data_IF_553562810783
#
_entry.id   IF_553562810783
#
_cell.length_a   1.000
_cell.length_b   1.000
_cell.length_c   1.000
_cell.angle_alpha   90.00
_cell.angle_beta   90.00
_cell.angle_gamma   90.00
#
_symmetry.space_group_name_H-M   'P 1'
#
loop_
_entity.id
_entity.type
_entity.pdbx_description
1 polymer ?
#
# COMPACT_ATOMS: atom_id res chain seq x y z
N UNK A 1 28.78 -6.12 8.80
CA UNK A 1 28.62 -5.84 9.78
C UNK A 1 27.70 -6.56 10.84
N UNK A 2 27.86 -7.19 11.86
CA UNK A 2 26.95 -7.98 12.37
C UNK A 2 25.93 -7.30 12.97
N UNK A 3 26.86 -6.39 13.87
CA UNK A 3 25.61 -5.68 14.72
C UNK A 3 25.17 -4.25 14.45
N UNK A 4 24.72 -4.40 13.47
CA UNK A 4 23.51 -3.62 12.25
C UNK A 4 22.50 -4.49 12.16
N UNK A 5 22.56 -5.20 11.70
CA UNK A 5 21.54 -6.89 11.33
C UNK A 5 21.17 -6.87 12.82
N UNK A 6 21.71 -7.49 14.05
CA UNK A 6 21.40 -7.67 15.34
C UNK A 6 20.23 -6.58 15.52
N UNK A 7 21.03 -5.29 15.80
CA UNK A 7 20.02 -3.64 16.39
C UNK A 7 18.90 -4.26 16.00
N UNK A 8 18.58 -4.34 14.37
CA UNK A 8 17.57 -4.42 13.46
C UNK A 8 16.60 -5.14 14.08
N UNK A 9 17.06 -6.58 13.63
CA UNK A 9 16.14 -7.58 14.49
C UNK A 9 15.87 -7.66 15.37
N UNK A 10 16.40 -7.15 16.87
CA UNK A 10 16.14 -6.76 17.72
C UNK A 10 14.72 -5.50 17.86
N UNK A 11 14.61 -4.41 17.31
CA UNK A 11 13.98 -3.54 17.06
C UNK A 11 12.93 -4.57 16.19
N UNK A 12 12.85 -4.98 15.41
CA UNK A 12 11.64 -5.74 14.62
C UNK A 12 10.60 -6.44 15.86
N UNK A 13 11.39 -7.47 16.68
CA UNK A 13 11.14 -8.12 17.53
C UNK A 13 10.27 -7.44 18.10
N UNK A 14 11.09 -6.50 19.02
CA UNK A 14 10.28 -5.52 20.07
C UNK A 14 9.26 -4.55 19.71
N UNK A 15 8.80 -4.36 17.93
CA UNK A 15 8.40 -3.79 17.53
C UNK A 15 6.98 -4.21 17.65
N UNK A 16 7.13 -5.92 16.68
CA UNK A 16 5.45 -7.23 16.38
C UNK A 16 5.10 -7.43 18.30
N UNK A 17 5.53 -7.56 19.39
CA UNK A 17 5.23 -7.29 20.89
C UNK A 17 4.71 -6.18 21.11
N UNK A 18 5.31 -4.86 20.28
CA UNK A 18 4.47 -3.59 20.96
C UNK A 18 3.15 -3.49 20.27
N UNK A 19 3.46 -4.03 19.03
CA UNK A 19 1.71 -4.00 17.77
C UNK A 19 1.00 -5.12 18.44
N UNK A 20 1.40 -5.80 18.89
CA UNK A 20 0.32 -7.05 19.46
C UNK A 20 -0.30 -6.09 20.94
N UNK A 21 0.54 -5.51 21.31
CA UNK A 21 -0.14 -4.95 22.84
C UNK A 21 -1.19 -3.83 22.48
N UNK A 22 -0.76 -3.15 21.61
CA UNK A 22 -1.49 -1.85 20.98
C UNK A 22 -2.75 -2.64 20.08
N UNK A 23 -3.01 -3.41 19.59
CA UNK A 23 -4.01 -3.84 19.65
C UNK A 23 -4.99 -4.19 20.37
N UNK A 24 -4.75 -5.40 21.49
CA UNK A 24 -4.94 -5.34 22.77
C UNK A 24 -5.29 -4.48 23.26
N UNK A 25 -4.95 -2.97 23.51
CA UNK A 25 -5.18 -2.14 24.76
C UNK A 25 -6.46 -1.89 23.00
N UNK A 26 -6.44 -1.36 22.13
CA UNK A 26 -7.62 -0.95 20.94
C UNK A 26 -8.83 -1.68 21.20
N UNK A 27 -8.62 -3.29 21.67
CA UNK A 27 -9.52 -4.69 21.39
C UNK A 27 -10.55 -4.25 23.02
N UNK A 28 -9.75 -3.62 23.75
CA UNK A 28 -10.41 -3.47 25.34
C UNK A 28 -10.99 -2.51 25.39
N UNK A 29 -10.66 -1.35 24.62
CA UNK A 29 -11.29 0.06 24.42
C UNK A 29 -10.50 1.09 25.67
N UNK A 30 -9.24 0.72 25.09
CA UNK A 30 -8.67 1.27 26.44
C UNK A 30 -7.61 2.57 25.79
N UNK A 31 -8.50 3.35 25.16
CA UNK A 31 -7.78 4.53 23.97
C UNK A 31 -6.80 5.57 24.76
N UNK A 32 -6.72 6.33 25.26
CA UNK A 32 -5.78 6.78 26.45
C UNK A 32 -4.29 6.20 26.41
N UNK A 33 -4.09 5.04 26.40
CA UNK A 33 -3.24 3.94 26.88
C UNK A 33 -2.94 4.03 25.24
N UNK A 34 -3.74 3.72 24.44
CA UNK A 34 -3.38 3.16 23.17
C UNK A 34 -2.73 4.61 22.43
N UNK A 35 -3.34 5.37 22.54
CA UNK A 35 -2.78 6.65 22.30
C UNK A 35 -1.06 7.19 22.43
N UNK A 36 -1.13 6.85 23.92
CA UNK A 36 0.05 6.99 24.41
C UNK A 36 1.27 6.11 23.93
N UNK A 37 0.77 4.64 23.77
CA UNK A 37 1.70 3.95 22.80
C UNK A 37 2.43 4.61 21.54
N UNK A 38 0.73 4.56 20.34
CA UNK A 38 1.09 5.01 19.24
C UNK A 38 2.37 6.28 19.33
N UNK A 39 1.81 7.23 19.95
CA UNK A 39 2.77 8.40 20.25
C UNK A 39 4.63 7.77 20.58
N UNK A 40 4.70 7.07 21.21
CA UNK A 40 5.85 6.40 22.06
C UNK A 40 6.57 5.75 20.75
N UNK A 41 5.73 5.48 20.00
CA UNK A 41 6.56 4.34 18.59
C UNK A 41 6.87 5.02 18.31
N UNK A 42 6.17 5.84 17.23
CA UNK A 42 6.17 7.20 16.29
C UNK A 42 7.82 8.21 16.82
N UNK A 43 7.99 7.98 17.98
CA UNK A 43 8.87 8.58 18.15
C UNK A 43 10.33 7.90 18.85
N UNK A 44 10.27 6.93 18.85
CA UNK A 44 11.12 5.60 18.62
C UNK A 44 11.56 5.00 17.04
N UNK A 45 10.91 5.24 16.24
CA UNK A 45 10.76 4.43 15.44
C UNK A 45 11.61 5.47 13.99
N UNK A 46 11.12 6.62 14.46
CA UNK A 46 11.69 7.64 13.21
C UNK A 46 11.83 9.26 14.04
N UNK A 47 12.02 9.12 15.46
CA UNK A 47 12.17 10.61 16.23
C UNK A 47 11.08 11.41 16.20
N UNK A 48 9.98 11.04 15.33
CA UNK A 48 8.87 12.12 15.11
C UNK A 48 7.74 12.23 15.86
N UNK A 49 6.85 13.06 16.03
CA UNK A 49 5.43 13.07 17.28
C UNK A 49 4.34 12.86 15.67
N UNK A 50 3.52 11.81 16.05
CA UNK A 50 2.41 11.52 15.18
C UNK A 50 1.73 12.27 14.74
N UNK A 51 1.48 13.86 14.78
CA UNK A 51 0.55 14.99 14.40
C UNK A 51 1.51 15.19 13.38
N UNK A 52 3.33 15.32 12.73
CA UNK A 52 4.05 15.70 12.43
C UNK A 52 4.02 14.18 11.28
N UNK A 53 4.28 13.06 11.46
CA UNK A 53 3.75 11.83 10.51
C UNK A 53 2.85 11.88 9.42
N UNK A 54 1.68 12.14 10.47
CA UNK A 54 0.44 12.48 9.92
C UNK A 54 0.33 13.98 8.61
N UNK A 55 0.65 14.64 8.77
CA UNK A 55 1.17 15.44 8.09
C UNK A 55 2.05 15.68 7.13
N UNK A 56 2.68 14.97 7.15
CA UNK A 56 3.94 14.75 5.96
C UNK A 56 3.78 14.75 5.20
N UNK A 57 4.42 14.83 4.14
CA UNK A 57 4.13 14.28 2.61
C UNK A 57 4.84 12.90 2.81
N UNK A 58 3.87 12.01 1.78
CA UNK A 58 4.04 10.74 1.93
C UNK A 58 5.50 10.04 1.33
N UNK A 59 6.08 11.11 0.23
CA UNK A 59 7.22 10.56 -0.26
C UNK A 59 8.76 11.31 0.47
N UNK A 60 8.35 11.97 1.40
CA UNK A 60 9.30 12.09 2.75
C UNK A 60 9.32 10.80 3.66
N UNK A 61 8.12 10.44 4.01
CA UNK A 61 8.16 9.15 4.31
C UNK A 61 8.57 8.22 3.99
N UNK A 62 8.53 7.90 2.85
CA UNK A 62 9.23 6.67 2.39
C UNK A 62 11.09 7.51 2.22
N UNK A 63 11.48 8.54 2.41
CA UNK A 63 12.76 8.88 2.21
C UNK A 63 13.30 8.46 3.95
N UNK A 64 12.36 8.95 4.69
CA UNK A 64 12.88 8.73 5.99
C UNK A 64 12.93 7.27 6.75
N UNK A 65 12.00 6.55 5.76
CA UNK A 65 12.33 5.02 6.05
C UNK A 65 13.91 4.65 5.30
N UNK A 66 14.35 5.11 5.10
CA UNK A 66 15.54 4.79 4.39
C UNK A 66 15.14 4.50 3.05
N UNK A 67 14.04 4.26 2.33
CA UNK A 67 13.60 3.37 0.74
C UNK A 67 14.76 3.55 -0.75
N UNK A 68 15.40 4.72 -0.36
CA UNK A 68 16.78 5.46 -1.08
C UNK A 68 17.87 4.04 -1.84
N UNK A 69 17.81 3.21 -0.55
CA UNK A 69 18.43 2.01 -0.65
C UNK A 69 18.26 1.20 -0.48
N UNK A 70 18.29 0.08 -1.00
CA UNK A 70 17.61 -1.24 -0.62
C UNK A 70 18.09 -2.13 0.53
N UNK A 71 17.61 -1.71 1.48
CA UNK A 71 17.59 -2.22 3.09
C UNK A 71 16.82 -2.01 4.35
N UNK A 72 16.12 -0.99 4.04
CA UNK A 72 15.15 -0.31 5.17
C UNK A 72 13.88 -0.88 5.17
N UNK A 73 13.43 -2.04 4.51
CA UNK A 73 11.95 -2.72 4.12
C UNK A 73 11.55 -2.76 5.76
N UNK A 74 11.94 -2.90 6.64
CA UNK A 74 11.23 -3.32 8.05
C UNK A 74 10.81 -2.13 8.34
N UNK A 75 11.78 -0.97 8.20
CA UNK A 75 11.08 0.10 9.11
C UNK A 75 9.61 1.14 7.90
N UNK A 76 9.73 0.32 6.71
CA UNK A 76 8.80 1.13 6.60
C UNK A 76 7.69 0.18 6.15
N UNK A 77 7.84 -1.08 6.99
CA UNK A 77 6.74 -2.30 7.65
C UNK A 77 5.59 -1.76 8.66
N UNK A 78 7.23 -1.37 9.63
CA UNK A 78 6.75 -1.10 10.90
C UNK A 78 6.10 0.36 10.95
N UNK A 79 6.18 1.65 10.18
CA UNK A 79 5.74 2.70 9.79
C UNK A 79 4.33 2.20 9.44
N UNK A 80 4.08 1.64 8.47
CA UNK A 80 2.86 1.09 7.92
C UNK A 80 1.67 0.52 9.18
N UNK A 81 2.75 -0.31 9.53
CA UNK A 81 1.65 -0.85 11.06
C UNK A 81 1.24 0.07 11.75
N UNK A 82 2.07 0.90 11.72
CA UNK A 82 1.23 2.14 12.75
C UNK A 82 0.69 2.66 12.50
N UNK A 83 1.08 3.63 11.07
CA UNK A 83 -0.30 4.25 10.57
C UNK A 83 -1.52 3.79 10.45
N UNK A 84 -1.46 2.58 10.32
CA UNK A 84 -2.71 1.04 10.05
C UNK A 84 -3.54 0.95 11.34
N UNK A 85 -2.89 1.54 12.37
CA UNK A 85 -3.19 1.32 14.01
C UNK A 85 -3.72 2.58 14.46
N UNK A 86 -2.94 3.70 14.28
CA UNK A 86 -3.31 5.31 14.10
C UNK A 86 -4.64 5.03 13.32
N UNK A 87 -4.85 5.27 12.37
CA UNK A 87 -6.11 4.83 11.53
C UNK A 87 -7.34 4.37 12.78
N UNK A 88 -6.93 2.90 12.98
CA UNK A 88 -7.97 2.22 13.98
C UNK A 88 -8.50 2.67 15.20
N UNK A 89 -7.20 3.77 15.77
CA UNK A 89 -7.76 4.37 16.64
C UNK A 89 -8.46 5.39 16.55
N UNK A 90 -8.31 6.17 15.40
CA UNK A 90 -9.19 7.66 15.09
C UNK A 90 -10.93 7.10 14.42
N UNK A 91 -10.62 5.92 13.90
CA UNK A 91 -11.87 5.74 13.43
C UNK A 91 -12.81 4.72 14.74
N UNK A 92 -12.17 4.81 15.84
CA UNK A 92 -12.99 4.39 17.29
C UNK A 92 -13.21 5.44 17.71
N UNK A 93 -13.03 6.83 17.71
CA UNK A 93 -12.96 7.88 18.15
C UNK A 93 -13.72 8.87 17.33
N UNK A 94 -14.42 8.17 16.46
CA UNK A 94 -15.58 8.59 15.38
C UNK A 94 -14.76 9.51 14.70
N UNK A 95 -13.57 9.78 14.20
CA UNK A 95 -12.68 10.81 13.16
C UNK A 95 -12.48 9.86 12.38
N UNK A 96 -13.59 9.44 11.23
CA UNK A 96 -13.05 8.87 9.85
C UNK A 96 -12.54 9.50 8.68
N UNK A 97 -12.20 10.72 8.93
CA UNK A 97 -11.03 11.23 7.60
C UNK A 97 -10.13 11.61 8.14
N UNK A 98 -9.56 11.46 9.61
CA UNK A 98 -8.07 10.99 9.85
C UNK A 98 -7.85 9.82 9.76
N UNK A 99 -8.57 8.96 9.92
CA UNK A 99 -8.72 7.56 9.93
C UNK A 99 -8.22 6.85 8.75
N UNK A 100 -8.87 7.94 7.52
CA UNK A 100 -8.77 7.36 6.28
C UNK A 100 -7.74 7.99 5.67
N UNK A 101 -7.34 9.35 5.87
CA UNK A 101 -5.94 9.70 6.05
C UNK A 101 -4.64 8.80 6.27
N UNK A 102 -4.88 8.34 7.53
CA UNK A 102 -4.13 7.18 8.32
C UNK A 102 -4.07 6.11 6.96
N UNK A 103 -4.99 5.47 6.57
CA UNK A 103 -5.11 3.97 6.09
C UNK A 103 -4.28 4.33 4.56
N UNK A 104 -4.87 5.61 4.04
CA UNK A 104 -4.49 5.67 2.84
C UNK A 104 -2.66 6.11 2.27
N UNK A 105 -2.46 6.59 3.64
CA UNK A 105 -0.83 6.60 3.91
C UNK A 105 -0.31 5.46 4.45
N UNK A 106 -0.80 4.36 4.63
CA UNK A 106 -0.04 2.85 5.11
C UNK A 106 -0.44 2.42 4.08
N UNK A 107 -1.19 2.45 3.13
CA UNK A 107 -1.72 1.40 1.62
C UNK A 107 -0.27 1.59 0.50
N UNK A 108 -0.38 3.15 0.79
CA UNK A 108 0.45 3.59 0.04
C UNK A 108 1.87 3.26 0.29
N UNK A 109 2.43 3.66 1.35
CA UNK A 109 3.77 3.01 1.62
C UNK A 109 4.04 1.75 1.50
N UNK A 110 3.39 0.84 1.97
CA UNK A 110 3.28 -0.47 1.72
C UNK A 110 3.51 -0.83 0.53
N UNK A 111 2.68 -0.25 -0.45
CA UNK A 111 2.56 -0.93 -1.61
C UNK A 111 3.90 -0.35 -2.36
N UNK A 112 4.55 0.72 -2.06
CA UNK A 112 5.80 1.63 -2.60
C UNK A 112 6.71 0.59 -2.55
N UNK A 113 6.74 0.16 -1.22
CA UNK A 113 7.62 -0.91 -0.26
C UNK A 113 7.83 -1.82 -1.49
N UNK A 114 6.62 -2.79 -1.26
CA UNK A 114 6.42 -3.84 -2.46
C UNK A 114 7.11 -3.74 -3.85
N UNK A 115 6.41 -2.83 -4.74
CA UNK A 115 7.05 -2.40 -6.16
C UNK A 115 8.33 -2.37 -6.06
N UNK A 116 9.03 -1.78 -4.92
CA UNK A 116 10.82 -2.07 -5.03
C UNK A 116 11.55 -3.08 -5.07
N UNK A 117 10.24 -4.15 -4.59
CA UNK A 117 11.25 -5.39 -4.12
C UNK A 117 11.61 -6.31 -5.48
N UNK A 118 12.94 -6.73 -5.80
CA UNK A 118 12.62 -7.40 -7.19
C UNK A 118 11.74 -8.86 -7.17
N UNK A 119 11.42 -9.41 -6.11
CA UNK A 119 10.56 -10.45 -6.43
C UNK A 119 10.86 -11.12 -5.18
N UNK A 120 9.49 -11.77 -4.89
CA UNK A 120 9.19 -12.73 -3.78
C UNK A 120 8.73 -12.29 -2.35
N UNK A 121 8.06 -11.45 -2.60
CA UNK A 121 7.32 -11.01 -1.30
C UNK A 121 6.56 -11.87 -0.85
N UNK A 122 6.50 -11.75 0.73
CA UNK A 122 5.79 -12.63 1.56
C UNK A 122 4.45 -12.96 1.57
N UNK A 123 3.62 -13.70 1.43
CA UNK A 123 1.90 -14.11 1.52
C UNK A 123 1.58 -13.34 2.97
N UNK A 124 2.32 -13.22 3.95
CA UNK A 124 1.49 -12.54 4.38
C UNK A 124 1.57 -10.64 4.21
N UNK A 125 2.73 -10.64 3.40
CA UNK A 125 2.95 -8.70 3.48
C UNK A 125 2.04 -8.23 2.46
N UNK A 126 1.58 -9.02 1.42
CA UNK A 126 0.08 -9.05 0.86
C UNK A 126 -1.02 -9.28 1.34
N UNK A 127 -1.58 -10.06 2.41
CA UNK A 127 -2.66 -10.19 3.33
C UNK A 127 -2.90 -8.90 4.04
N UNK A 128 -1.72 -8.02 4.34
CA UNK A 128 -1.51 -6.83 4.83
C UNK A 128 -1.84 -5.93 4.17
N UNK A 129 -1.36 -5.36 2.52
CA UNK A 129 -2.04 -4.61 2.05
C UNK A 129 -3.52 -4.56 1.82
N UNK A 130 -3.98 -5.91 0.89
CA UNK A 130 -5.26 -5.94 1.14
C UNK A 130 -5.87 -6.02 2.48
N UNK A 131 -5.46 -6.15 3.83
CA UNK A 131 -6.68 -5.66 4.61
C UNK A 131 -6.91 -4.21 4.56
N UNK A 132 -5.45 -3.46 4.59
CA UNK A 132 -5.67 -1.58 4.17
C UNK A 132 -6.50 -1.40 3.51
N UNK A 133 -6.79 -2.37 2.05
CA UNK A 133 -7.39 -1.86 1.19
C UNK A 133 -8.61 -2.01 0.92
N UNK A 134 -9.22 -3.37 1.77
CA UNK A 134 -10.36 -3.34 2.60
C UNK A 134 -10.75 -1.98 3.22
N UNK A 135 -10.14 -1.05 4.51
CA UNK A 135 -10.45 -0.14 4.84
C UNK A 135 -10.72 0.95 5.06
N UNK A 136 -10.19 1.02 3.53
CA UNK A 136 -10.23 2.55 2.23
C UNK A 136 -11.46 2.82 1.88
N UNK A 137 -12.12 3.86 1.93
CA UNK A 137 -13.15 4.54 1.41
C UNK A 137 -12.84 4.53 -0.28
N UNK A 138 -13.27 3.84 -1.46
CA UNK A 138 -12.89 3.70 -2.35
C UNK A 138 -13.65 5.13 -3.39
N UNK A 139 -14.59 5.62 -2.73
CA UNK A 139 -15.35 6.81 -3.29
C UNK A 139 -13.98 8.31 -3.47
N UNK A 140 -13.43 8.57 -4.27
CA UNK A 140 -12.53 9.65 -4.27
C UNK A 140 -11.36 9.85 -3.69
N UNK A 141 -11.11 8.11 -4.05
CA UNK A 141 -9.17 7.88 -4.14
C UNK A 141 -8.69 8.89 -4.79
N UNK A 142 -7.16 9.41 -4.30
CA UNK A 142 -6.38 9.88 -5.21
C UNK A 142 -5.95 9.44 -6.33
N UNK A 143 -5.54 10.05 -7.23
CA UNK A 143 -4.84 9.50 -8.86
C UNK A 143 -3.47 8.46 -8.42
N UNK A 144 -3.02 9.17 -7.58
CA UNK A 144 -1.55 8.50 -6.86
C UNK A 144 -1.63 6.86 -6.60
N UNK A 145 -3.10 7.00 -5.59
CA UNK A 145 -3.09 6.25 -4.81
C UNK A 145 -3.58 5.09 -5.86
N UNK A 146 -4.40 5.38 -6.71
CA UNK A 146 -5.45 4.24 -7.72
C UNK A 146 -4.26 4.05 -8.41
N UNK A 147 -3.73 4.76 -9.00
CA UNK A 147 -2.53 4.13 -9.96
C UNK A 147 -1.72 3.30 -9.58
N UNK A 148 -1.77 3.41 -7.52
CA UNK A 148 -0.16 2.65 -7.39
C UNK A 148 -1.24 1.02 -6.90
N UNK A 149 -2.49 1.26 -6.78
CA UNK A 149 -3.30 0.17 -6.60
C UNK A 149 -3.13 -0.43 -8.25
N UNK A 150 -3.55 0.10 -9.01
CA UNK A 150 -3.66 -0.53 -10.53
C UNK A 150 -2.09 -1.30 -10.42
N UNK A 151 -0.89 -1.06 -10.07
CA UNK A 151 0.39 -1.50 -10.54
C UNK A 151 0.11 -2.23 -9.65
N UNK A 152 -0.04 -2.83 -8.00
CA UNK A 152 -0.20 -3.59 -7.15
C UNK A 152 -0.79 -4.77 -7.15
N UNK A 153 -2.44 -4.61 -8.21
CA UNK A 153 -2.78 -5.95 -8.47
C UNK A 153 -2.22 -6.84 -9.49
N UNK A 154 -1.41 -6.19 -10.76
CA UNK A 154 -1.03 -6.47 -11.73
C UNK A 154 0.25 -6.96 -10.94
N UNK A 155 0.99 -6.41 -10.14
CA UNK A 155 2.22 -6.90 -9.42
C UNK A 155 1.93 -8.61 -9.01
N UNK A 156 0.65 -8.35 -8.40
CA UNK A 156 0.17 -9.41 -7.22
C UNK A 156 -0.84 -10.73 -8.02
N UNK A 157 -0.45 -10.77 -9.24
CA UNK A 157 -1.59 -11.52 -10.47
C UNK A 157 -2.91 -11.28 -10.75
N UNK A 158 -3.52 -10.27 -9.91
CA UNK A 158 -5.02 -9.80 -10.15
C UNK A 158 -4.80 -9.31 -10.78
N UNK A 159 -5.21 -9.82 -12.12
CA UNK A 159 -5.10 -8.81 -13.29
C UNK A 159 -6.95 -8.09 -13.56
N UNK A 160 -7.86 -8.62 -13.49
CA UNK A 160 -9.16 -8.27 -12.74
C UNK A 160 -9.48 -6.66 -12.25
N UNK A 161 -8.94 -7.00 -11.05
CA UNK A 161 -8.70 -5.87 -10.14
C UNK A 161 -7.97 -4.78 -10.80
N UNK A 162 -6.72 -5.34 -11.39
CA UNK A 162 -5.81 -4.26 -11.96
C UNK A 162 -6.55 -3.64 -13.16
N UNK A 163 -7.26 -4.27 -14.09
CA UNK A 163 -8.02 -3.85 -14.91
C UNK A 163 -9.23 -2.51 -14.17
N UNK A 164 -9.96 -3.33 -13.49
CA UNK A 164 -11.11 -2.52 -12.71
C UNK A 164 -10.11 -1.23 -12.24
N UNK A 165 -9.81 -0.72 -11.97
CA UNK A 165 -8.16 0.17 -11.25
C UNK A 165 -7.93 1.02 -12.67
N UNK A 166 -7.43 0.78 -13.83
CA UNK A 166 -7.02 1.20 -14.53
C UNK A 166 -8.30 1.71 -15.69
N UNK A 167 -9.21 1.28 -15.57
CA UNK A 167 -10.93 2.05 -16.04
C UNK A 167 -11.21 2.94 -15.54
N UNK A 168 -11.15 2.45 -13.98
CA UNK A 168 -11.34 3.78 -13.46
C UNK A 168 -10.60 5.14 -12.99
N UNK A 169 -9.30 4.83 -13.52
CA UNK A 169 -8.07 5.81 -13.68
C UNK A 169 -8.95 6.70 -14.89
N UNK A 170 -8.96 6.03 -16.14
CA UNK A 170 -9.33 6.20 -17.26
C UNK A 170 -11.44 6.78 -17.51
N UNK A 171 -11.71 6.46 -16.62
CA UNK A 171 -13.05 7.26 -16.13
C UNK A 171 -12.78 9.08 -15.74
N UNK A 172 -12.32 8.66 -14.76
CA UNK A 172 -11.59 10.30 -14.18
C UNK A 172 -10.73 10.98 -15.21
N UNK A 173 -9.89 10.45 -15.99
CA UNK A 173 -8.88 11.22 -16.63
C UNK A 173 -8.98 10.64 -18.11
N UNK A 174 -9.84 10.48 -18.93
CA UNK A 174 -10.36 9.77 -20.05
C UNK A 174 -9.28 10.29 -21.30
N UNK A 175 -8.62 11.62 -21.51
CA UNK A 175 -8.12 11.80 -22.14
C UNK A 175 -6.50 12.19 -22.04
N UNK A 176 -6.14 10.99 -20.72
CA UNK A 176 -4.43 11.24 -20.42
C UNK A 176 -3.86 10.22 -21.37
N UNK A 177 -3.28 10.81 -21.88
CA UNK A 177 -2.77 10.06 -23.05
C UNK A 177 -1.03 8.87 -22.09
N UNK A 178 -1.15 9.31 -21.03
CA UNK A 178 -0.13 8.57 -19.96
C UNK A 178 -0.76 7.55 -19.50
N UNK A 179 -1.66 7.61 -18.87
CA UNK A 179 -2.29 6.12 -18.46
C UNK A 179 -3.00 5.25 -19.67
N UNK A 180 -3.17 5.93 -21.22
CA UNK A 180 -3.54 5.30 -22.32
C UNK A 180 -2.70 4.03 -22.38
N UNK A 181 -0.87 5.17 -22.53
CA UNK A 181 -0.02 4.33 -22.84
C UNK A 181 0.18 3.31 -21.58
N UNK A 182 0.07 3.59 -20.67
CA UNK A 182 0.56 2.84 -19.43
C UNK A 182 -0.93 1.47 -19.30
N UNK A 183 -2.49 1.90 -19.82
CA UNK A 183 -2.91 0.73 -20.32
C UNK A 183 -2.69 0.14 -21.09
N UNK A 184 -2.02 0.10 -22.38
CA UNK A 184 -1.76 -0.70 -23.49
C UNK A 184 -0.36 -1.26 -22.88
N UNK A 185 0.50 -1.11 -22.46
CA UNK A 185 1.60 -1.67 -21.87
C UNK A 185 1.16 -2.31 -20.51
N UNK A 186 0.09 -2.92 -20.13
CA UNK A 186 -0.29 -3.25 -19.22
C UNK A 186 -0.75 -4.69 -19.92
N UNK A 187 -1.55 -4.64 -20.77
CA UNK A 187 -2.49 -5.89 -21.70
C UNK A 187 -0.78 -6.00 -22.58
N UNK A 188 -0.36 -5.68 -23.25
CA UNK A 188 1.05 -6.55 -23.79
C UNK A 188 2.08 -6.95 -23.41
N UNK A 189 2.34 -6.56 -21.62
CA UNK A 189 2.55 -7.58 -20.79
C UNK A 189 1.85 -8.80 -20.18
N UNK A 190 0.47 -8.87 -20.24
CA UNK A 190 -0.17 -9.77 -19.96
C UNK A 190 -0.40 -10.58 -21.03
N UNK A 191 -0.38 -10.25 -22.49
CA UNK A 191 -0.06 -11.13 -23.36
C UNK A 191 1.25 -12.22 -23.35
N UNK A 192 1.80 -11.70 -23.45
CA UNK A 192 3.37 -12.15 -22.87
C UNK A 192 3.27 -13.89 -21.88
N UNK A 193 2.06 -13.80 -20.97
CA UNK A 193 1.50 -14.93 -19.97
C UNK A 193 1.15 -15.97 -20.64
N UNK A 194 1.35 -16.96 -19.92
CA UNK A 194 0.01 -18.29 -20.67
C UNK A 194 -1.16 -17.96 -20.04
N UNK A 195 -1.91 -19.37 -20.77
CA UNK A 195 -3.75 -18.79 -21.00
C UNK A 195 -4.13 -19.16 -19.48
N UNK A 196 -2.98 -19.83 -18.49
CA UNK A 196 -3.59 -20.07 -17.43
C UNK A 196 -3.16 -19.42 -16.45
N UNK A 197 -2.30 -18.35 -16.16
CA UNK A 197 -1.80 -17.40 -15.28
C UNK A 197 -2.85 -16.16 -16.01
N UNK A 198 -3.16 -15.77 -16.92
CA UNK A 198 -4.11 -15.25 -16.83
C UNK A 198 -5.96 -15.30 -16.52
N UNK A 199 -6.08 -16.72 -16.74
CA UNK A 199 -7.15 -17.02 -15.71
C UNK A 199 -6.77 -17.41 -14.67
N UNK A 200 -5.86 -17.64 -13.62
CA UNK A 200 -5.59 -17.69 -12.19
C UNK A 200 -5.74 -15.77 -11.96
N UNK A 201 -5.58 -14.68 -12.69
CA UNK A 201 -5.19 -13.47 -12.32
C UNK A 201 -6.94 -12.78 -12.95
N UNK A 202 -8.01 -13.69 -13.04
CA UNK A 202 -9.47 -13.58 -13.57
C UNK A 202 -9.38 -12.65 -14.57
N UNK A 203 -8.75 -12.43 -15.45
CA UNK A 203 -8.80 -11.97 -17.03
C UNK A 203 -7.66 -13.03 -18.38
N UNK A 204 -9.04 -13.40 -18.75
CA UNK A 204 -8.87 -14.41 -19.68
C UNK A 204 -8.39 -13.76 -20.95
N UNK A 205 -7.28 -14.08 -22.17
CA UNK A 205 -6.93 -14.00 -23.51
C UNK A 205 -7.70 -13.35 -23.95
N UNK A 206 -9.14 -13.19 -24.11
CA UNK A 206 -10.02 -12.35 -25.05
C UNK A 206 -9.96 -11.26 -24.69
N UNK A 207 -10.23 -11.50 -23.36
CA UNK A 207 -10.69 -10.03 -22.74
C UNK A 207 -9.27 -9.27 -22.86
N UNK A 208 -8.44 -9.44 -22.56
CA UNK A 208 -6.84 -8.81 -22.61
C UNK A 208 -6.69 -8.15 -24.38
N UNK A 209 -7.17 -9.04 -25.37
CA UNK A 209 -6.93 -8.69 -26.22
C UNK A 209 -8.12 -7.98 -27.15
N UNK A 210 -9.47 -7.38 -25.89
CA UNK A 210 -10.58 -6.79 -26.25
C UNK A 210 -10.16 -5.15 -25.92
N UNK A 211 -9.44 -5.72 -24.75
CA UNK A 211 -9.52 -4.03 -23.81
C UNK A 211 -8.21 -3.53 -24.68
N UNK A 212 -6.96 -4.44 -24.98
CA UNK A 212 -5.81 -3.68 -25.65
C UNK A 212 -6.46 -2.70 -26.83
N UNK A 213 -7.44 -3.40 -27.75
CA UNK A 213 -7.96 -2.47 -28.98
C UNK A 213 -8.18 -1.62 -28.67
N UNK A 214 -9.26 -1.81 -27.39
CA UNK A 214 -10.56 -0.47 -27.27
C UNK A 214 -9.15 0.84 -26.72
N UNK A 215 -8.23 0.84 -26.01
CA UNK A 215 -7.05 1.67 -25.77
C UNK A 215 -6.45 1.90 -26.82
N UNK A 216 -5.98 1.08 -28.03
CA UNK A 216 -5.53 1.33 -28.72
C UNK A 216 -6.17 2.21 -29.97
N UNK A 217 -7.48 2.36 -29.94
CA UNK A 217 -8.72 2.77 -30.76
C UNK A 217 -8.32 4.25 -29.71
N UNK A 218 -8.88 4.50 -28.80
CA UNK A 218 -8.58 5.80 -28.27
C UNK A 218 -7.51 6.93 -28.31
N UNK A 219 -6.48 6.05 -28.46
CA UNK A 219 -4.78 6.50 -28.76
C UNK A 219 -4.53 7.41 -29.65
N UNK A 220 -5.87 6.86 -31.23
CA UNK A 220 -5.72 6.94 -32.31
C UNK A 220 -6.47 8.60 -32.43
#
# INVERSE_FOLDING_TARGET
>A
MPYAQDYIKRMIEQFGEFLLALKQLLAEDRRAQAREQLDAAYRALLGMDATFIRQAPDDYLILACGMAQVGDLDKALALGDLLAADGDWHAMEGDDETAQACYRKATRLLIETLLRQPFGTSAAYIEKIDALIEKLDHDGLPFDLRERLFRYHERVGRYADAEDDLFDLLAAWPDDPGLLEAGIAFYERLLALQDHELLLGGLPRDEVLAGLAELEARLR
#
